data_IF_736244337556
#
_entry.id   IF_736244337556
#
_cell.length_a   1.000
_cell.length_b   1.000
_cell.length_c   1.000
_cell.angle_alpha   90.00
_cell.angle_beta   90.00
_cell.angle_gamma   90.00
#
_symmetry.space_group_name_H-M   'P 1'
#
loop_
_entity.id
_entity.type
_entity.pdbx_description
1 polymer ?
#
# COMPACT_ATOMS: atom_id res chain seq x y z
N UNK A 1 14.02 -15.67 3.81
CA UNK A 1 12.64 -16.13 3.99
C UNK A 1 12.02 -15.97 2.87
N UNK A 2 11.24 -16.78 2.31
CA UNK A 2 10.39 -16.06 0.94
C UNK A 2 9.03 -16.21 1.32
N UNK A 3 8.61 -15.10 0.94
CA UNK A 3 7.01 -14.93 0.70
C UNK A 3 6.36 -15.03 -0.56
N UNK A 4 5.11 -15.24 -0.68
CA UNK A 4 4.17 -14.94 -1.94
C UNK A 4 3.22 -13.36 -2.13
N UNK A 5 3.40 -12.89 -3.03
CA UNK A 5 2.34 -11.79 -2.82
C UNK A 5 1.24 -11.87 -3.07
N UNK A 6 0.66 -13.16 -2.88
CA UNK A 6 -0.98 -13.60 -3.11
C UNK A 6 -1.02 -14.15 -1.31
N UNK A 7 -0.32 -14.51 -0.41
CA UNK A 7 0.28 -14.31 0.90
C UNK A 7 1.16 -14.00 1.57
N UNK A 8 1.28 -12.79 1.73
CA UNK A 8 2.23 -12.13 2.48
C UNK A 8 2.70 -12.20 3.76
N UNK A 9 1.85 -13.05 4.49
CA UNK A 9 1.58 -13.61 5.92
C UNK A 9 1.16 -12.26 7.06
N UNK A 10 2.01 -12.30 7.93
CA UNK A 10 1.50 -11.44 9.44
C UNK A 10 -0.09 -11.20 9.22
N UNK A 11 -0.50 -10.27 10.19
CA UNK A 11 -1.84 -9.96 10.91
C UNK A 11 -2.91 -9.10 9.73
N UNK A 12 -4.34 -9.09 10.11
CA UNK A 12 -4.98 -8.12 9.82
C UNK A 12 -4.85 -6.71 10.32
N UNK A 13 -4.74 -6.03 9.88
CA UNK A 13 -4.27 -4.62 10.56
C UNK A 13 -5.79 -4.41 10.67
N UNK A 14 -6.44 -4.31 9.50
CA UNK A 14 -7.94 -3.37 8.98
C UNK A 14 -8.64 -4.11 7.87
N UNK A 15 -9.48 -4.07 7.57
CA UNK A 15 -10.78 -4.50 7.38
C UNK A 15 -12.13 -3.92 7.17
N UNK A 16 -11.98 -3.44 6.21
CA UNK A 16 -13.48 -2.47 5.74
C UNK A 16 -13.94 -2.66 4.58
N UNK A 17 -15.02 -1.38 4.63
CA UNK A 17 -15.24 -1.56 2.68
C UNK A 17 -14.63 -0.91 1.96
N UNK A 18 -13.90 -0.48 2.14
CA UNK A 18 -12.68 0.10 1.44
C UNK A 18 -11.44 -0.96 0.74
N UNK A 19 -10.62 -1.40 1.57
CA UNK A 19 -9.87 -2.16 1.70
C UNK A 19 -9.81 -3.19 2.80
N UNK A 20 -8.59 -4.25 2.78
CA UNK A 20 -8.07 -4.97 3.72
C UNK A 20 -6.61 -5.11 3.47
N UNK A 21 -6.07 -4.78 4.47
CA UNK A 21 -5.01 -3.81 4.85
C UNK A 21 -4.00 -5.32 5.91
N UNK A 22 -2.51 -6.11 5.56
CA UNK A 22 -2.09 -6.73 6.60
C UNK A 22 -0.69 -6.17 6.67
N UNK A 23 -0.26 -6.22 7.29
CA UNK A 23 1.04 -6.18 8.18
C UNK A 23 2.17 -7.20 8.16
N UNK A 24 3.08 -7.71 8.01
CA UNK A 24 3.89 -8.68 7.93
C UNK A 24 4.97 -8.00 8.76
N UNK A 25 5.42 -8.50 9.88
CA UNK A 25 6.63 -7.26 10.93
C UNK A 25 7.17 -8.44 11.16
N UNK A 26 7.81 -9.31 10.62
CA UNK A 26 8.79 -10.55 11.05
C UNK A 26 10.04 -9.68 11.08
N UNK A 27 10.56 -8.85 10.21
CA UNK A 27 11.89 -7.94 10.13
C UNK A 27 11.46 -6.78 10.87
N UNK A 28 12.94 -6.58 11.94
CA UNK A 28 12.91 -5.84 12.87
C UNK A 28 12.71 -4.02 12.68
N UNK A 29 13.40 -3.89 11.32
CA UNK A 29 13.05 -2.48 11.00
C UNK A 29 12.54 -2.11 9.57
N UNK A 30 11.53 -2.84 9.40
CA UNK A 30 10.60 -2.99 7.92
C UNK A 30 9.31 -3.70 7.93
N UNK A 31 8.36 -3.27 7.61
CA UNK A 31 7.33 -4.04 7.71
C UNK A 31 6.56 -4.28 6.45
N UNK A 32 6.13 -5.19 5.93
CA UNK A 32 5.78 -5.41 4.62
C UNK A 32 4.34 -5.31 4.71
N UNK A 33 3.59 -4.42 4.21
CA UNK A 33 2.12 -4.12 4.02
C UNK A 33 1.57 -4.66 2.74
N UNK A 34 0.63 -5.25 2.71
CA UNK A 34 -0.39 -5.44 1.56
C UNK A 34 -1.61 -4.83 1.53
N UNK A 35 -2.17 -3.95 0.67
CA UNK A 35 -3.47 -3.44 0.84
C UNK A 35 -3.96 -3.81 -0.21
N UNK A 36 -5.18 -4.73 -0.04
CA UNK A 36 -6.19 -5.32 -1.21
C UNK A 36 -7.85 -4.77 -1.45
N UNK A 37 -7.81 -3.73 -2.07
CA UNK A 37 -8.82 -2.40 -2.65
C UNK A 37 -10.01 -3.42 -2.86
N UNK A 38 -10.88 -3.10 -2.14
CA UNK A 38 -12.32 -3.12 -2.77
C UNK A 38 -12.29 -2.33 -4.47
N UNK A 39 -13.37 -3.30 -5.30
CA UNK A 39 -13.53 -2.65 -6.77
C UNK A 39 -14.47 -0.95 -6.55
N UNK A 40 -13.72 0.43 -7.24
CA UNK A 40 -14.51 1.58 -7.11
C UNK A 40 -14.78 2.53 -6.18
N UNK A 41 -13.44 1.97 -5.28
CA UNK A 41 -12.62 2.83 -3.97
C UNK A 41 -11.37 3.64 -4.30
N UNK A 42 -10.90 4.29 -3.60
CA UNK A 42 -9.81 4.99 -3.70
C UNK A 42 -9.40 4.98 -2.41
N UNK A 43 -7.93 5.28 -2.14
CA UNK A 43 -7.13 5.52 -0.98
C UNK A 43 -6.44 7.06 -1.06
N UNK A 44 -6.33 7.86 -0.15
CA UNK A 44 -5.05 8.63 0.10
C UNK A 44 -4.11 8.29 0.14
N UNK A 45 -3.03 8.65 -0.48
CA UNK A 45 -1.57 8.73 0.16
C UNK A 45 -1.32 9.86 1.20
N UNK A 46 -0.28 9.91 1.64
CA UNK A 46 -0.10 10.47 2.94
C UNK A 46 1.25 10.81 3.62
N UNK A 47 2.37 11.79 3.56
CA UNK A 47 3.12 11.71 3.99
C UNK A 47 3.34 11.79 5.85
N UNK A 48 4.62 10.88 6.05
CA UNK A 48 4.65 10.83 7.54
C UNK A 48 5.82 11.39 8.29
N UNK A 49 5.84 11.85 8.72
CA UNK A 49 7.77 12.72 9.32
C UNK A 49 8.16 11.54 10.07
N UNK A 50 9.40 11.77 9.09
CA UNK A 50 9.97 10.71 9.11
C UNK A 50 10.16 9.26 8.96
N UNK A 51 8.91 9.27 8.14
CA UNK A 51 9.42 7.62 7.31
C UNK A 51 9.30 7.92 5.93
N UNK A 52 9.42 6.99 4.93
CA UNK A 52 9.62 6.96 3.52
C UNK A 52 8.12 5.63 3.51
N UNK A 53 7.74 6.11 1.83
CA UNK A 53 6.99 4.81 1.50
C UNK A 53 7.17 4.86 0.19
N UNK A 54 7.28 3.26 0.07
CA UNK A 54 6.85 3.02 -1.25
C UNK A 54 5.70 1.72 -1.55
N UNK A 55 5.20 2.32 -2.59
CA UNK A 55 3.52 1.78 -2.74
C UNK A 55 4.26 1.23 -4.17
N UNK A 56 3.72 -0.59 -4.50
CA UNK A 56 4.25 -1.02 -5.79
C UNK A 56 2.58 -1.73 -5.96
N UNK A 57 2.17 -1.37 -7.07
CA UNK A 57 0.95 -1.76 -7.75
C UNK A 57 1.44 -2.93 -8.27
N UNK A 58 0.29 -3.85 -7.96
CA UNK A 58 0.30 -5.10 -8.83
C UNK A 58 -0.40 -5.89 -10.24
N UNK A 59 -2.08 -5.68 -9.20
CA UNK A 59 -2.93 -5.97 -9.71
C UNK A 59 -4.01 -4.68 -9.98
N UNK A 60 -4.75 -4.61 -10.87
CA UNK A 60 -6.13 -3.37 -11.10
C UNK A 60 -5.65 -2.24 -11.20
N UNK A 61 -6.55 -1.43 -11.81
CA UNK A 61 -6.20 0.08 -11.97
C UNK A 61 -7.28 0.74 -11.02
N UNK A 62 -6.71 2.10 -10.90
CA UNK A 62 -6.94 2.74 -9.92
C UNK A 62 -6.26 4.62 -10.01
N UNK A 63 -6.60 5.15 -9.05
CA UNK A 63 -6.43 6.70 -8.85
C UNK A 63 -5.48 6.53 -7.66
N UNK A 64 -4.55 7.40 -6.89
CA UNK A 64 -4.13 7.42 -5.99
C UNK A 64 -4.29 9.52 -5.66
N UNK A 65 -4.55 9.77 -4.80
CA UNK A 65 -4.44 10.66 -4.60
C UNK A 65 -3.38 11.26 -3.37
N UNK A 66 -2.44 12.56 -4.02
CA UNK A 66 -0.98 12.83 -3.18
C UNK A 66 -1.58 13.87 -3.18
N UNK A 67 -1.29 14.76 -2.16
CA UNK A 67 -1.31 16.15 -1.55
C UNK A 67 -2.50 16.81 -2.50
N UNK A 68 -2.51 17.30 -2.80
CA UNK A 68 -3.28 18.29 -4.47
C UNK A 68 -3.60 17.49 -5.63
N UNK A 69 -2.87 16.55 -6.12
CA UNK A 69 -3.01 15.80 -7.23
C UNK A 69 -3.56 14.44 -7.12
N UNK A 70 -4.00 14.05 -7.97
CA UNK A 70 -4.46 12.76 -8.58
C UNK A 70 -3.95 12.27 -9.46
N UNK A 71 -3.55 10.68 -9.10
CA UNK A 71 -2.64 9.85 -10.51
C UNK A 71 -3.07 9.13 -10.71
N UNK A 72 -2.99 8.51 -12.15
CA UNK A 72 -3.91 6.92 -12.44
C UNK A 72 -2.71 6.25 -11.99
N UNK A 73 -3.28 4.69 -11.51
CA UNK A 73 -2.07 3.92 -11.23
C UNK A 73 -2.73 2.60 -12.07
N UNK A 74 -1.87 1.58 -11.79
CA UNK A 74 -2.01 0.52 -12.80
C UNK A 74 -0.93 -0.77 -12.06
N UNK A 75 -0.67 -1.76 -13.23
CA UNK A 75 0.27 -2.99 -12.56
C UNK A 75 1.68 -2.42 -12.94
N UNK A 76 2.70 -2.65 -12.34
CA UNK A 76 3.91 -2.58 -12.75
C UNK A 76 4.25 -0.84 -11.80
N UNK A 77 3.05 0.12 -11.88
CA UNK A 77 3.54 1.27 -11.19
C UNK A 77 3.93 1.66 -10.08
N UNK A 78 5.32 2.04 -9.59
CA UNK A 78 6.04 2.80 -8.37
C UNK A 78 5.66 3.67 -7.86
N UNK A 79 5.34 4.18 -6.99
CA UNK A 79 4.93 5.41 -6.16
C UNK A 79 5.90 5.39 -4.49
N UNK A 80 6.66 6.60 -4.73
CA UNK A 80 7.37 7.04 -4.12
C UNK A 80 7.22 8.23 -2.94
N UNK A 81 7.01 8.27 -1.77
CA UNK A 81 6.36 8.56 -1.01
C UNK A 81 7.58 9.72 0.59
N UNK A 82 8.33 10.69 -0.25
CA UNK A 82 9.37 11.16 0.32
C UNK A 82 9.20 11.45 1.67
N UNK A 83 10.01 11.56 2.48
CA UNK A 83 10.10 11.87 4.25
C UNK A 83 9.33 13.34 4.27
N UNK A 84 8.54 13.82 5.43
CA UNK A 84 8.28 15.21 5.81
C UNK A 84 7.20 15.66 4.48
#
# INVERSE_FOLDING_TARGET
>A
MKLNINDIGGDIVKDNETYLLKDNKTLKNLVLSSTDMKPNMSTRGHKHDGQEEVYYFLKGNGTMQLDDKTIDVGPGDVVLIEDG
#
